data_IF_336506335836
#
_entry.id   IF_336506335836
#
_cell.length_a   1.000
_cell.length_b   1.000
_cell.length_c   1.000
_cell.angle_alpha   90.00
_cell.angle_beta   90.00
_cell.angle_gamma   90.00
#
_symmetry.space_group_name_H-M   'P 1'
#
loop_
_entity.id
_entity.type
_entity.pdbx_description
1 polymer ?
#
# COMPACT_ATOMS: atom_id res chain seq x y z
N UNK A 1 33.05 3.16 -11.08
CA UNK A 1 33.59 4.17 -10.25
C UNK A 1 32.31 4.03 -9.33
N UNK A 2 32.27 4.09 -8.15
CA UNK A 2 31.60 3.75 -7.12
C UNK A 2 31.17 4.98 -6.12
N UNK A 3 30.11 5.52 -6.59
CA UNK A 3 29.51 7.09 -5.97
C UNK A 3 29.15 6.20 -4.36
N UNK A 4 29.90 6.96 -3.42
CA UNK A 4 30.17 6.44 -1.89
C UNK A 4 28.08 6.40 -2.18
N UNK A 5 28.17 6.09 -0.74
CA UNK A 5 27.21 6.48 0.13
C UNK A 5 26.64 7.66 1.20
N UNK A 6 27.08 8.87 0.88
CA UNK A 6 26.88 9.79 1.81
C UNK A 6 25.84 10.29 1.47
N UNK A 7 24.94 9.81 0.63
CA UNK A 7 23.41 10.85 0.17
C UNK A 7 22.39 10.20 1.63
N UNK A 8 22.96 9.03 1.82
CA UNK A 8 21.97 8.85 2.98
C UNK A 8 21.82 9.19 4.45
N UNK A 9 23.33 9.19 4.51
CA UNK A 9 23.19 10.08 6.01
C UNK A 9 22.90 11.37 5.91
N UNK A 10 22.34 12.18 4.88
CA UNK A 10 22.24 13.59 4.61
C UNK A 10 20.35 13.86 5.11
N UNK A 11 19.94 13.16 5.78
CA UNK A 11 18.17 13.36 6.02
C UNK A 11 18.28 14.46 7.25
N UNK A 12 19.53 13.87 8.23
CA UNK A 12 18.94 14.84 9.42
C UNK A 12 20.12 15.60 9.08
N UNK A 13 20.97 16.07 8.13
CA UNK A 13 22.33 16.93 8.32
C UNK A 13 21.56 18.39 7.97
N UNK A 14 20.81 18.68 7.08
CA UNK A 14 20.10 19.75 6.54
C UNK A 14 19.26 20.34 8.10
N UNK A 15 18.95 19.80 8.94
CA UNK A 15 18.51 20.68 9.98
C UNK A 15 19.27 21.30 10.81
N UNK A 16 20.92 21.09 11.16
CA UNK A 16 21.46 21.94 12.08
C UNK A 16 22.19 22.67 11.17
N UNK A 17 21.71 23.51 10.18
CA UNK A 17 22.28 24.68 9.55
C UNK A 17 22.13 26.01 10.30
N UNK A 18 20.74 25.96 10.80
CA UNK A 18 20.42 27.56 11.78
C UNK A 18 20.90 27.86 12.62
N UNK A 19 21.44 26.92 13.92
CA UNK A 19 22.38 27.38 14.87
C UNK A 19 23.54 27.47 15.13
N UNK A 20 24.07 27.99 14.78
CA UNK A 20 25.69 28.21 15.00
C UNK A 20 26.22 28.14 16.39
N UNK A 21 26.80 26.93 16.07
CA UNK A 21 28.23 26.50 17.40
C UNK A 21 28.47 25.14 16.83
N UNK A 22 29.27 25.13 16.16
CA UNK A 22 30.32 23.81 16.43
C UNK A 22 30.69 23.07 17.69
N UNK A 23 29.90 21.60 18.34
CA UNK A 23 30.58 21.08 18.96
C UNK A 23 30.20 20.04 18.93
N UNK A 24 30.48 18.61 18.21
CA UNK A 24 30.11 17.48 18.08
C UNK A 24 28.75 17.31 18.44
N UNK A 25 28.28 16.85 16.68
CA UNK A 25 26.86 17.22 16.46
C UNK A 25 26.83 15.75 16.74
N UNK A 26 26.03 15.28 17.80
CA UNK A 26 25.11 13.89 18.22
C UNK A 26 24.03 13.44 17.08
N UNK A 27 23.76 12.53 16.64
CA UNK A 27 22.80 11.86 15.90
C UNK A 27 21.61 12.13 16.93
N UNK A 28 21.02 13.14 16.71
CA UNK A 28 19.64 13.20 17.43
C UNK A 28 18.17 13.16 16.92
N UNK A 29 17.62 11.95 17.05
CA UNK A 29 16.67 11.66 16.10
C UNK A 29 15.87 12.30 17.21
N UNK A 30 14.33 12.70 16.32
CA UNK A 30 13.13 12.92 17.71
C UNK A 30 13.04 12.33 18.66
N UNK A 31 12.74 12.99 20.20
CA UNK A 31 12.74 12.89 21.46
C UNK A 31 11.37 12.84 21.75
N UNK A 32 11.12 11.89 21.82
CA UNK A 32 9.20 10.99 22.30
C UNK A 32 8.70 11.98 21.46
N UNK A 33 7.40 11.41 21.72
CA UNK A 33 6.20 11.56 20.73
C UNK A 33 5.89 12.58 20.01
N UNK A 34 6.13 13.75 20.85
CA UNK A 34 5.63 15.46 19.94
C UNK A 34 6.94 15.62 18.72
N UNK A 35 8.08 15.54 18.97
CA UNK A 35 9.04 15.40 18.12
C UNK A 35 8.68 14.81 16.66
N UNK A 36 8.33 13.29 17.54
CA UNK A 36 8.25 12.68 16.28
C UNK A 36 7.25 13.07 15.64
N UNK A 37 5.92 13.32 16.01
CA UNK A 37 4.81 13.85 15.53
C UNK A 37 5.70 14.97 13.91
N UNK A 38 6.22 16.24 15.00
CA UNK A 38 6.22 17.23 14.05
C UNK A 38 7.94 17.20 13.09
N UNK A 39 8.21 15.53 12.96
CA UNK A 39 9.28 14.98 12.37
C UNK A 39 8.38 14.28 11.20
N UNK A 40 7.42 13.49 11.50
CA UNK A 40 6.47 13.10 9.95
C UNK A 40 5.65 14.45 9.61
N UNK A 41 5.31 15.37 10.33
CA UNK A 41 4.42 16.40 9.38
C UNK A 41 4.98 16.66 8.36
N UNK A 42 7.04 17.14 8.79
CA UNK A 42 7.46 17.99 7.97
C UNK A 42 8.22 17.20 7.11
N UNK A 43 8.24 15.60 7.11
CA UNK A 43 8.45 14.68 5.67
C UNK A 43 7.70 14.48 5.10
N UNK A 44 6.65 14.46 5.15
CA UNK A 44 5.19 14.52 4.25
C UNK A 44 4.92 15.63 3.88
N UNK A 45 4.86 16.88 4.39
CA UNK A 45 4.89 17.90 4.06
C UNK A 45 6.29 17.80 2.30
N UNK A 46 7.23 17.68 3.00
CA UNK A 46 8.15 18.24 2.19
C UNK A 46 8.21 17.02 0.87
N UNK A 47 7.17 15.63 0.55
CA UNK A 47 6.80 15.20 -0.73
C UNK A 47 6.44 16.08 -1.38
N UNK A 48 7.10 16.42 -2.48
CA UNK A 48 6.05 17.30 -3.81
C UNK A 48 4.26 16.58 -4.26
N UNK A 49 4.25 14.96 -3.80
CA UNK A 49 3.13 14.23 -4.88
C UNK A 49 2.17 14.28 -3.22
N UNK A 50 2.73 15.28 -2.20
CA UNK A 50 1.61 15.71 -1.84
C UNK A 50 1.13 16.81 -1.16
N UNK A 51 1.16 17.97 -2.14
CA UNK A 51 0.56 18.78 -2.88
C UNK A 51 -0.89 18.90 -2.57
N UNK A 52 -1.44 20.25 -1.60
CA UNK A 52 -2.75 20.09 -1.63
C UNK A 52 -3.37 18.96 -0.79
N UNK A 53 -2.46 18.48 0.26
CA UNK A 53 -3.03 17.76 1.27
C UNK A 53 -2.61 18.97 2.86
N UNK A 54 -3.58 18.47 3.73
CA UNK A 54 -3.04 18.98 5.03
C UNK A 54 -2.84 18.01 5.92
N UNK A 55 -1.76 17.08 6.53
CA UNK A 55 -1.84 16.96 7.24
C UNK A 55 -1.28 16.87 8.50
N UNK A 56 -1.75 16.54 9.33
CA UNK A 56 -1.49 16.83 11.10
C UNK A 56 -1.20 15.50 11.88
N UNK A 57 -0.27 15.34 12.46
CA UNK A 57 0.12 13.88 13.15
C UNK A 57 0.25 14.01 14.59
N UNK A 58 -0.50 13.22 15.18
CA UNK A 58 -0.28 12.74 16.79
C UNK A 58 0.35 11.47 17.19
N UNK A 59 1.28 11.55 18.09
CA UNK A 59 2.00 10.08 18.32
C UNK A 59 2.07 9.53 19.62
N UNK A 60 1.15 9.19 19.70
CA UNK A 60 1.38 8.13 21.20
C UNK A 60 1.95 6.96 21.36
N UNK A 61 2.40 6.51 22.09
CA UNK A 61 2.95 4.94 22.08
C UNK A 61 3.79 4.14 21.31
N UNK A 62 4.19 5.42 20.30
CA UNK A 62 4.54 4.61 18.97
C UNK A 62 3.33 4.14 18.39
N UNK A 63 2.07 5.04 18.23
CA UNK A 63 1.14 5.00 17.36
C UNK A 63 0.75 6.49 16.75
N UNK A 64 0.98 6.67 15.38
CA UNK A 64 1.01 7.29 15.00
C UNK A 64 -0.66 7.71 14.48
N UNK A 65 -1.38 8.73 14.91
CA UNK A 65 -2.64 9.17 13.91
C UNK A 65 -2.32 10.50 13.20
N UNK A 66 -2.85 9.90 11.49
CA UNK A 66 -2.77 10.89 10.92
C UNK A 66 -4.41 11.32 10.67
N UNK A 67 -4.70 13.04 10.82
CA UNK A 67 -5.45 13.93 10.64
C UNK A 67 -5.50 15.22 9.80
N UNK A 68 -6.39 15.57 9.25
CA UNK A 68 -6.62 16.53 7.97
C UNK A 68 -7.60 16.02 6.65
N UNK A 69 -6.88 16.69 5.58
CA UNK A 69 -7.67 16.11 4.09
C UNK A 69 -6.48 15.99 3.31
N UNK A 70 -6.92 15.04 2.12
CA UNK A 70 -6.14 14.72 1.11
C UNK A 70 -7.04 15.07 -0.13
N UNK A 71 -6.41 15.11 -1.02
CA UNK A 71 -7.15 15.12 -2.34
C UNK A 71 -7.15 13.63 -3.08
N UNK A 72 -6.61 12.57 -3.11
CA UNK A 72 -6.64 11.66 -3.94
C UNK A 72 -6.71 10.35 -2.27
N UNK A 73 -6.66 9.16 -3.08
CA UNK A 73 -6.50 7.45 -1.99
C UNK A 73 -4.73 7.06 -2.03
N UNK A 74 -4.04 8.00 -3.33
CA UNK A 74 -2.11 7.80 -3.50
C UNK A 74 -1.73 8.55 -2.06
N UNK A 75 -2.38 10.01 -1.77
CA UNK A 75 -1.64 10.39 -1.12
C UNK A 75 -2.10 10.07 0.64
N UNK A 76 -3.41 9.56 0.96
CA UNK A 76 -3.34 8.73 2.00
C UNK A 76 -2.80 7.60 2.46
N UNK A 77 -2.22 7.05 1.67
CA UNK A 77 -1.63 5.77 1.19
C UNK A 77 -0.40 6.08 1.78
N UNK A 78 0.33 6.92 0.90
CA UNK A 78 1.31 7.93 0.98
C UNK A 78 1.86 8.74 2.42
N UNK A 79 0.95 9.32 2.90
CA UNK A 79 1.69 9.59 4.15
C UNK A 79 1.45 8.46 4.91
N UNK A 80 0.61 7.82 5.16
CA UNK A 80 0.36 6.61 6.13
C UNK A 80 1.68 5.60 5.78
N UNK A 81 2.64 5.39 4.69
CA UNK A 81 3.96 4.82 4.16
C UNK A 81 4.98 5.47 5.16
N UNK A 82 4.97 7.11 4.99
CA UNK A 82 5.59 7.95 5.68
C UNK A 82 6.16 8.27 7.05
N UNK A 83 4.96 8.03 7.22
CA UNK A 83 5.26 7.45 9.36
C UNK A 83 4.76 6.37 9.57
N UNK A 84 4.82 5.26 8.62
CA UNK A 84 5.00 4.01 9.29
C UNK A 84 6.94 3.71 9.15
N UNK A 85 7.32 4.45 7.84
CA UNK A 85 8.61 4.63 7.93
C UNK A 85 9.89 4.93 9.09
N UNK A 86 9.30 6.12 9.98
CA UNK A 86 9.55 6.41 11.27
C UNK A 86 9.94 5.29 12.33
N UNK A 87 11.63 5.54 12.66
CA UNK A 87 11.78 4.25 13.72
C UNK A 87 10.90 3.84 14.86
N UNK A 88 10.42 5.29 15.68
CA UNK A 88 9.27 5.00 16.89
C UNK A 88 7.82 4.45 16.15
N UNK A 89 7.51 4.37 15.15
CA UNK A 89 6.26 4.21 14.90
C UNK A 89 6.25 3.08 14.58
N UNK A 90 5.30 1.78 15.60
CA UNK A 90 4.53 0.84 15.27
C UNK A 90 3.09 0.50 14.94
N UNK A 91 2.30 1.47 14.43
CA UNK A 91 1.28 1.53 13.68
C UNK A 91 1.18 3.00 13.83
N UNK A 92 -0.04 2.68 12.35
CA UNK A 92 -0.49 4.17 11.88
C UNK A 92 -1.99 4.02 11.92
N UNK A 93 -2.82 4.90 12.75
CA UNK A 93 -4.63 5.17 12.48
C UNK A 93 -4.14 6.18 11.23
N UNK A 94 -4.77 5.81 9.99
CA UNK A 94 -5.03 6.85 9.38
C UNK A 94 -6.43 7.50 8.97
N UNK A 95 -6.80 8.73 9.56
CA UNK A 95 -8.29 9.47 9.68
C UNK A 95 -8.17 10.83 8.83
N UNK A 96 -7.49 11.03 7.52
CA UNK A 96 -6.97 11.60 6.65
C UNK A 96 -8.13 11.78 5.76
N UNK A 97 -9.17 12.72 5.29
CA UNK A 97 -10.63 12.41 4.90
C UNK A 97 -10.25 13.19 3.22
N UNK A 98 -10.62 12.25 2.31
CA UNK A 98 -10.51 12.75 1.29
C UNK A 98 -11.74 13.80 0.36
N UNK A 99 -11.27 15.06 0.27
CA UNK A 99 -11.86 16.29 -0.61
C UNK A 99 -11.63 16.59 -1.86
N UNK A 100 -12.90 16.35 -2.50
CA UNK A 100 -12.75 16.95 -3.89
C UNK A 100 -14.67 17.45 -3.87
N UNK A 101 -14.80 18.55 -3.78
CA UNK A 101 -16.19 19.36 -3.91
C UNK A 101 -16.64 19.20 -5.01
N UNK A 102 -16.17 19.16 -6.00
CA UNK A 102 -16.65 18.99 -7.83
C UNK A 102 -17.04 17.45 -8.18
N UNK A 103 -16.94 16.57 -7.84
CA UNK A 103 -17.13 15.00 -8.75
C UNK A 103 -18.27 14.79 -8.47
N UNK A 104 -19.28 14.66 -9.08
CA UNK A 104 -20.39 12.97 -9.38
C UNK A 104 -19.43 12.59 -9.61
N UNK A 105 -19.96 11.20 -9.40
CA UNK A 105 -19.79 9.83 -9.55
C UNK A 105 -19.41 9.46 -10.75
N UNK A 106 -20.20 10.01 -11.57
CA UNK A 106 -19.87 9.77 -13.35
C UNK A 106 -18.72 10.16 -13.80
N UNK A 107 -18.85 11.50 -13.06
CA UNK A 107 -17.09 12.07 -13.41
C UNK A 107 -15.83 11.73 -13.48
N UNK A 108 -16.02 10.58 -12.39
CA UNK A 108 -15.23 10.18 -11.44
C UNK A 108 -14.60 8.81 -12.29
N UNK A 109 -16.07 7.91 -12.55
CA UNK A 109 -15.96 7.04 -13.27
C UNK A 109 -15.36 7.26 -14.55
N UNK A 110 -15.52 8.40 -15.79
CA UNK A 110 -14.27 8.64 -16.76
C UNK A 110 -12.97 9.03 -16.51
N UNK A 111 -12.83 9.60 -15.86
CA UNK A 111 -11.41 9.90 -15.16
C UNK A 111 -10.51 8.38 -14.76
N UNK A 112 -11.61 7.71 -14.03
CA UNK A 112 -10.53 6.57 -14.40
C UNK A 112 -9.93 5.69 -15.46
N UNK A 113 -11.39 5.61 -16.26
CA UNK A 113 -11.13 5.12 -17.66
C UNK A 113 -10.40 5.53 -18.43
N UNK A 114 -10.62 6.93 -18.27
CA UNK A 114 -9.53 7.91 -19.47
C UNK A 114 -8.01 7.57 -18.91
N UNK A 115 -7.35 7.38 -17.73
CA UNK A 115 -5.93 7.11 -17.05
C UNK A 115 -5.85 5.95 -17.36
N UNK A 116 -6.43 4.62 -17.20
CA UNK A 116 -6.45 3.37 -17.49
C UNK A 116 -6.21 3.44 -19.11
N UNK A 117 -6.82 3.79 -19.91
CA UNK A 117 -6.66 4.31 -21.50
C UNK A 117 -5.15 4.57 -21.62
N UNK A 118 -4.58 5.16 -20.95
CA UNK A 118 -3.22 5.91 -20.89
C UNK A 118 -2.17 5.08 -20.73
N UNK A 119 -2.06 4.04 -19.89
CA UNK A 119 -1.34 2.75 -19.76
C UNK A 119 -1.29 2.53 -20.72
N UNK A 120 0.10 1.90 -21.63
CA UNK A 120 0.74 1.03 -22.43
C UNK A 120 0.48 -0.82 -21.78
N UNK A 121 1.01 -0.14 -20.39
CA UNK A 121 0.89 -1.94 -19.39
C UNK A 121 -0.40 -2.34 -19.32
N UNK A 122 -1.89 -1.40 -19.95
CA UNK A 122 -3.27 -2.14 -19.47
C UNK A 122 -3.91 -2.21 -20.63
N UNK A 123 -5.01 -3.13 -20.96
CA UNK A 123 -5.96 -3.12 -21.54
C UNK A 123 -7.01 -2.79 -21.10
N UNK A 124 -7.18 -1.56 -21.35
CA UNK A 124 -8.48 -0.67 -20.86
C UNK A 124 -9.68 -1.28 -21.27
N UNK A 125 -9.56 -2.23 -22.31
CA UNK A 125 -11.12 -2.63 -22.94
C UNK A 125 -11.24 -3.70 -21.89
N UNK A 126 -10.44 -4.19 -21.42
CA UNK A 126 -11.13 -5.52 -20.59
C UNK A 126 -11.19 -5.52 -19.02
N UNK A 127 -11.00 -4.42 -18.80
CA UNK A 127 -11.75 -3.24 -17.65
C UNK A 127 -13.05 -2.23 -17.60
N UNK A 128 -13.89 -2.41 -16.56
CA UNK A 128 -15.19 -1.70 -16.48
C UNK A 128 -15.54 -1.23 -15.13
N UNK A 129 -15.08 0.18 -15.40
CA UNK A 129 -15.31 0.90 -14.28
C UNK A 129 -16.62 1.76 -13.92
N UNK A 130 -16.91 1.32 -12.47
CA UNK A 130 -18.56 1.27 -12.00
C UNK A 130 -17.70 2.30 -10.70
N UNK A 131 -18.77 3.83 -10.81
CA UNK A 131 -18.36 4.55 -8.95
C UNK A 131 -19.63 5.03 -8.47
N UNK A 132 -20.17 4.62 -7.59
CA UNK A 132 -20.94 4.98 -6.71
C UNK A 132 -21.16 5.28 -5.32
N UNK A 133 -21.12 6.48 -4.84
CA UNK A 133 -20.83 7.04 -3.78
C UNK A 133 -19.31 7.38 -3.26
N UNK A 134 -18.64 7.65 -4.73
CA UNK A 134 -17.25 7.97 -4.78
C UNK A 134 -16.08 6.84 -4.60
N UNK A 135 -17.15 5.25 -4.38
CA UNK A 135 -16.57 3.62 -4.54
C UNK A 135 -16.34 3.55 -5.52
N UNK A 136 -15.01 3.29 -6.38
CA UNK A 136 -15.02 2.79 -7.38
C UNK A 136 -14.60 1.14 -7.30
N UNK A 137 -15.33 0.94 -8.49
CA UNK A 137 -15.16 -0.80 -8.52
C UNK A 137 -14.39 -1.53 -9.77
N UNK A 138 -13.35 -1.77 -9.88
CA UNK A 138 -12.83 -1.95 -10.88
C UNK A 138 -13.08 -3.86 -11.23
N UNK A 139 -13.83 -4.37 -12.22
CA UNK A 139 -14.03 -5.30 -12.44
C UNK A 139 -13.75 -5.70 -14.08
N UNK A 140 -13.56 -7.11 -14.43
CA UNK A 140 -13.16 -7.37 -15.85
C UNK A 140 -11.92 -8.20 -15.23
N UNK A 141 -11.23 -8.35 -16.71
CA UNK A 141 -10.12 -9.24 -16.70
C UNK A 141 -8.65 -8.57 -16.63
N UNK A 142 -7.92 -9.15 -16.75
CA UNK A 142 -6.04 -8.75 -16.63
C UNK A 142 -5.36 -9.82 -17.23
N UNK A 143 -4.34 -9.56 -18.00
CA UNK A 143 -3.26 -10.62 -18.13
C UNK A 143 -2.34 -10.86 -17.15
N UNK A 144 -2.26 -10.16 -16.18
CA UNK A 144 -0.78 -10.30 -14.86
C UNK A 144 -1.89 -9.87 -13.25
N UNK A 145 -1.17 -10.41 -12.21
CA UNK A 145 -1.12 -9.64 -11.20
C UNK A 145 -0.89 -8.19 -11.05
N UNK A 146 0.20 -7.89 -11.72
CA UNK A 146 0.57 -6.45 -12.09
C UNK A 146 0.43 -5.24 -12.21
N UNK A 147 -0.62 -5.92 -13.72
CA UNK A 147 -1.56 -5.17 -14.44
C UNK A 147 -3.26 -4.89 -13.05
N UNK A 148 -3.31 -5.69 -12.44
CA UNK A 148 -4.09 -5.73 -11.62
C UNK A 148 -4.25 -4.68 -10.78
N UNK A 149 -2.87 -4.81 -10.00
CA UNK A 149 -2.58 -3.51 -9.31
C UNK A 149 -1.90 -2.24 -9.53
N UNK A 150 -1.46 -2.58 -10.88
CA UNK A 150 -1.10 -0.95 -11.85
C UNK A 150 -2.70 -0.36 -12.04
N UNK A 151 -3.25 -1.30 -12.20
CA UNK A 151 -4.90 -0.70 -12.34
C UNK A 151 -5.04 0.19 -11.32
N UNK A 152 -5.39 -0.87 -9.88
CA UNK A 152 -5.77 0.02 -8.60
C UNK A 152 -4.88 1.33 -8.58
N UNK A 153 -3.58 1.15 -8.79
CA UNK A 153 -2.93 2.25 -8.39
C UNK A 153 -3.14 3.62 -9.24
N UNK A 154 -3.66 3.43 -10.23
CA UNK A 154 -3.74 4.22 -11.56
C UNK A 154 -5.17 4.96 -10.60
N UNK A 155 -6.33 4.11 -10.27
CA UNK A 155 -7.45 4.50 -9.91
C UNK A 155 -6.97 5.54 -8.50
N UNK A 156 -5.91 4.76 -7.48
CA UNK A 156 -5.76 5.31 -6.14
C UNK A 156 -5.52 6.86 -6.57
N UNK A 157 -4.63 7.30 -7.57
CA UNK A 157 -4.19 8.77 -8.17
C UNK A 157 -5.69 9.66 -8.44
N UNK A 158 -6.90 9.05 -9.02
CA UNK A 158 -7.79 9.67 -9.16
C UNK A 158 -8.48 10.67 -8.43
N UNK A 159 -8.32 12.38 -8.31
CA UNK A 159 -8.78 12.95 -7.17
C UNK A 159 -10.47 13.12 -6.86
N UNK A 160 -10.95 12.76 -5.63
CA UNK A 160 -11.75 12.55 -5.08
C UNK A 160 -12.48 11.30 -5.18
N UNK A 161 -12.19 9.97 -5.25
CA UNK A 161 -12.07 8.85 -5.44
C UNK A 161 -11.72 8.27 -3.63
N UNK A 162 -12.85 7.72 -2.91
CA UNK A 162 -12.65 7.22 -1.43
C UNK A 162 -12.28 6.06 -1.20
N UNK A 163 -12.51 5.45 -2.00
CA UNK A 163 -12.81 3.56 -1.90
C UNK A 163 -12.11 2.77 -3.27
N UNK A 164 -11.42 2.09 -3.18
CA UNK A 164 -11.75 0.97 -4.59
C UNK A 164 -11.82 -0.72 -4.20
N UNK A 165 -12.51 -0.89 -4.76
CA UNK A 165 -13.00 -2.65 -4.39
C UNK A 165 -12.41 -3.22 -6.39
N UNK A 166 -11.10 -3.84 -6.18
CA UNK A 166 -10.90 -4.24 -7.07
C UNK A 166 -11.11 -6.03 -7.38
N UNK A 167 -11.95 -6.02 -8.28
CA UNK A 167 -12.52 -7.17 -8.10
C UNK A 167 -11.99 -7.82 -9.94
N UNK A 168 -10.83 -7.37 -10.70
CA UNK A 168 -9.98 -8.19 -11.72
C UNK A 168 -9.84 -9.32 -11.45
N UNK A 169 -9.92 -10.39 -12.83
CA UNK A 169 -9.97 -11.58 -12.43
C UNK A 169 -8.57 -11.80 -13.21
N UNK A 170 -7.18 -12.14 -13.08
CA UNK A 170 -6.30 -12.61 -14.00
C UNK A 170 -6.22 -13.82 -14.76
N UNK A 171 -5.89 -13.56 -15.95
CA UNK A 171 -6.15 -14.70 -17.10
C UNK A 171 -4.92 -15.50 -17.28
N UNK A 172 -4.08 -14.89 -17.31
CA UNK A 172 -2.44 -15.06 -17.82
C UNK A 172 -2.30 -15.75 -19.07
N UNK A 173 -3.12 -15.01 -19.87
CA UNK A 173 -3.44 -15.39 -21.15
C UNK A 173 -2.34 -15.12 -22.59
N UNK A 174 -1.59 -13.85 -21.50
CA UNK A 174 -0.73 -13.70 -22.60
C UNK A 174 0.75 -14.53 -21.93
N UNK A 175 1.55 -15.23 -23.19
CA UNK A 175 2.73 -15.41 -23.29
C UNK A 175 3.83 -14.52 -23.15
N UNK A 176 4.47 -14.52 -22.28
CA UNK A 176 5.48 -13.43 -22.17
C UNK A 176 7.53 -14.05 -22.15
N UNK A 177 8.15 -13.16 -22.40
CA UNK A 177 9.33 -13.41 -22.66
C UNK A 177 10.21 -13.33 -21.55
N UNK A 178 11.18 -14.30 -21.10
CA UNK A 178 12.14 -14.01 -19.80
C UNK A 178 12.83 -12.64 -19.59
N UNK A 179 12.93 -11.78 -20.57
CA UNK A 179 13.14 -10.26 -21.25
C UNK A 179 12.20 -9.36 -20.62
N UNK A 180 11.09 -9.54 -20.97
CA UNK A 180 9.78 -8.85 -20.79
C UNK A 180 9.40 -9.24 -19.04
N UNK A 181 9.93 -10.72 -18.51
CA UNK A 181 9.24 -10.66 -17.26
C UNK A 181 10.36 -10.00 -16.19
N UNK A 182 11.99 -10.27 -16.86
CA UNK A 182 12.77 -9.45 -16.03
C UNK A 182 12.75 -7.67 -15.99
N UNK A 183 12.48 -7.22 -17.17
CA UNK A 183 12.60 -5.91 -17.26
C UNK A 183 11.72 -5.28 -16.19
N UNK A 184 10.08 -6.35 -16.31
CA UNK A 184 8.74 -5.50 -15.65
C UNK A 184 9.29 -5.50 -14.16
N UNK A 185 9.69 -6.90 -13.42
CA UNK A 185 10.25 -6.60 -12.01
C UNK A 185 11.47 -5.83 -11.65
N UNK A 186 12.71 -5.82 -12.37
CA UNK A 186 13.50 -4.45 -12.18
C UNK A 186 12.62 -3.33 -12.31
N UNK A 187 11.78 -2.99 -13.44
CA UNK A 187 11.00 -1.52 -12.95
C UNK A 187 10.04 -1.68 -12.21
N UNK A 188 9.41 -2.42 -11.79
CA UNK A 188 9.17 -2.52 -10.74
C UNK A 188 9.62 -2.17 -8.89
N UNK A 189 10.70 -3.09 -9.40
CA UNK A 189 11.60 -2.80 -7.65
C UNK A 189 12.38 -1.56 -7.67
N UNK A 190 13.11 -0.95 -8.47
CA UNK A 190 13.15 0.54 -8.74
C UNK A 190 12.06 1.24 -8.44
N UNK A 191 11.07 1.54 -8.71
CA UNK A 191 9.86 2.36 -8.53
C UNK A 191 9.61 2.14 -6.58
N UNK A 192 9.54 1.18 -6.39
CA UNK A 192 9.42 0.85 -4.87
C UNK A 192 9.83 1.63 -3.98
N UNK A 193 9.47 2.06 -3.46
CA UNK A 193 10.06 2.50 -2.54
C UNK A 193 10.31 1.82 -1.03
N UNK A 194 10.14 1.08 -1.00
CA UNK A 194 11.05 0.18 0.50
C UNK A 194 12.14 -0.83 -0.39
N UNK A 195 11.97 -0.56 -1.68
CA UNK A 195 13.70 -1.16 -2.61
C UNK A 195 14.38 0.23 -3.35
N UNK A 196 14.12 0.83 -2.67
CA UNK A 196 14.92 2.36 -2.96
C UNK A 196 16.24 2.21 -2.49
N UNK A 197 17.09 2.27 -3.22
CA UNK A 197 18.86 2.09 -2.84
C UNK A 197 19.13 0.74 -2.42
N UNK A 198 18.36 -0.58 -2.63
CA UNK A 198 19.01 -1.72 -2.61
C UNK A 198 19.09 -2.12 -3.81
N UNK A 199 20.07 -3.33 -4.13
CA UNK A 199 20.64 -3.60 -5.32
C UNK A 199 19.61 -5.17 -5.14
N UNK A 200 18.79 -5.50 -6.26
CA UNK A 200 18.04 -6.73 -6.16
C UNK A 200 18.69 -7.28 -8.00
N UNK A 201 18.96 -8.19 -7.92
CA UNK A 201 19.65 -9.10 -8.92
C UNK A 201 18.70 -10.09 -9.22
N UNK A 202 18.08 -9.94 -10.97
CA UNK A 202 16.66 -10.21 -11.11
C UNK A 202 17.40 -11.38 -11.83
N UNK A 203 17.16 -12.57 -12.22
CA UNK A 203 17.30 -13.61 -13.47
C UNK A 203 15.94 -14.06 -13.37
N UNK A 204 16.21 -14.28 -14.81
CA UNK A 204 14.64 -15.24 -15.28
C UNK A 204 14.80 -16.42 -16.91
N UNK A 205 14.55 -17.73 -16.23
CA UNK A 205 14.56 -18.64 -17.83
C UNK A 205 13.49 -19.61 -16.95
N UNK A 206 12.82 -19.79 -18.93
CA UNK A 206 11.40 -20.21 -18.60
C UNK A 206 10.43 -19.92 -18.02
N UNK A 207 10.51 -18.54 -17.68
CA UNK A 207 9.37 -18.19 -16.53
C UNK A 207 9.40 -18.23 -14.85
N UNK A 208 10.67 -18.78 -14.51
CA UNK A 208 11.50 -19.36 -13.67
C UNK A 208 11.57 -17.96 -12.81
N UNK A 209 11.74 -17.34 -11.87
CA UNK A 209 12.40 -15.78 -11.74
C UNK A 209 13.55 -16.34 -10.80
N UNK A 210 14.74 -16.12 -10.61
CA UNK A 210 15.79 -16.10 -8.97
C UNK A 210 16.15 -14.80 -8.86
N UNK A 211 15.60 -14.25 -7.25
CA UNK A 211 16.22 -12.92 -6.78
C UNK A 211 17.03 -13.04 -6.40
N UNK A 212 18.39 -12.38 -5.89
CA UNK A 212 19.69 -12.15 -5.19
C UNK A 212 19.75 -10.64 -5.13
N UNK A 213 20.48 -10.91 -3.78
CA UNK A 213 21.04 -9.37 -3.20
C UNK A 213 20.41 -8.90 -1.78
N UNK A 214 20.25 -7.63 -1.62
CA UNK A 214 19.87 -7.66 0.29
C UNK A 214 18.83 -6.74 0.01
N UNK A 215 17.75 -7.12 1.11
CA UNK A 215 16.77 -6.43 1.47
C UNK A 215 16.84 -6.18 2.96
N UNK A 216 16.02 -5.04 3.88
CA UNK A 216 16.29 -4.72 5.26
C UNK A 216 15.64 -5.71 5.98
N UNK A 217 14.71 -6.25 5.57
CA UNK A 217 13.70 -6.85 6.41
C UNK A 217 13.31 -7.91 5.70
N UNK A 218 12.27 -9.02 6.27
CA UNK A 218 12.12 -10.36 5.89
C UNK A 218 10.27 -9.73 5.20
N UNK A 219 9.89 -9.13 5.54
CA UNK A 219 8.76 -8.33 4.90
C UNK A 219 8.68 -7.44 4.00
N UNK A 220 10.19 -6.90 3.63
CA UNK A 220 10.81 -6.56 2.55
C UNK A 220 10.62 -7.69 1.32
N UNK A 221 11.92 -9.03 2.11
CA UNK A 221 11.42 -9.83 0.99
C UNK A 221 10.30 -10.62 0.79
N UNK A 222 9.38 -10.92 1.60
CA UNK A 222 8.02 -11.52 1.47
C UNK A 222 7.34 -10.39 -0.05
N UNK A 223 7.27 -9.02 0.67
CA UNK A 223 6.99 -8.35 -0.58
C UNK A 223 7.28 -7.94 -1.80
N UNK A 224 9.08 -7.94 -2.02
CA UNK A 224 9.44 -8.76 -3.39
C UNK A 224 9.25 -9.89 -4.04
N UNK A 225 9.00 -11.15 -3.12
CA UNK A 225 8.93 -12.05 -3.64
C UNK A 225 7.07 -12.38 -4.34
N UNK A 226 6.08 -11.61 -3.58
CA UNK A 226 4.81 -11.50 -3.87
C UNK A 226 4.77 -10.66 -5.36
N UNK A 227 5.27 -8.97 -5.27
CA UNK A 227 5.14 -8.64 -6.05
C UNK A 227 6.10 -9.00 -7.45
N UNK A 228 7.35 -9.89 -7.05
CA UNK A 228 7.77 -10.39 -8.54
C UNK A 228 6.82 -12.02 -9.16
N UNK A 229 5.40 -12.53 -8.47
CA UNK A 229 4.71 -13.09 -9.28
C UNK A 229 4.10 -12.46 -10.70
N UNK A 230 5.32 -12.06 -11.41
CA UNK A 230 4.34 -11.51 -12.78
C UNK A 230 3.98 -12.10 -13.70
N UNK A 231 2.97 -12.12 -14.60
CA UNK A 231 2.45 -12.91 -15.83
C UNK A 231 3.70 -12.92 -16.63
N UNK A 232 3.60 -14.31 -16.70
CA UNK A 232 4.71 -15.38 -17.25
C UNK A 232 5.89 -16.06 -16.00
N UNK A 233 5.34 -15.41 -15.13
CA UNK A 233 6.12 -16.17 -14.12
C UNK A 233 5.72 -17.69 -13.58
N UNK A 234 6.34 -18.71 -13.31
CA UNK A 234 6.16 -19.85 -13.37
C UNK A 234 6.58 -20.55 -11.69
N UNK A 235 7.16 -19.49 -11.23
CA UNK A 235 7.92 -20.17 -10.01
C UNK A 235 8.74 -18.50 -9.46
N UNK A 236 9.43 -18.35 -8.15
CA UNK A 236 10.08 -17.57 -7.69
C UNK A 236 10.98 -17.57 -6.75
N UNK A 237 12.30 -18.08 -7.11
CA UNK A 237 13.51 -18.82 -5.62
C UNK A 237 13.78 -16.96 -5.29
N UNK A 238 14.21 -16.86 -3.90
CA UNK A 238 14.51 -15.87 -3.21
C UNK A 238 15.35 -16.65 -2.13
N UNK A 239 16.04 -17.96 -2.23
CA UNK A 239 16.93 -18.11 -1.63
C UNK A 239 18.30 -17.35 -1.45
N UNK A 240 18.62 -16.61 -2.36
CA UNK A 240 19.60 -15.97 -2.62
C UNK A 240 19.67 -14.41 -2.36
N UNK A 241 18.32 -13.98 -1.92
CA UNK A 241 18.03 -12.99 -0.98
C UNK A 241 18.58 -12.80 0.49
N UNK A 242 19.20 -12.03 0.92
CA UNK A 242 19.63 -12.09 2.18
C UNK A 242 19.06 -11.23 3.04
N UNK A 243 18.80 -10.94 4.39
CA UNK A 243 18.50 -9.88 5.27
C UNK A 243 19.10 -9.09 5.23
N UNK A 244 19.86 -8.04 5.30
CA UNK A 244 20.73 -7.19 5.65
C UNK A 244 20.34 -6.20 6.69
N UNK A 245 20.10 -6.59 7.93
CA UNK A 245 19.65 -4.91 9.02
C UNK A 245 20.27 -4.30 9.13
N UNK A 246 21.23 -3.90 8.11
CA UNK A 246 21.85 -2.58 8.09
C UNK A 246 21.52 -1.96 7.10
N UNK A 247 20.48 -2.31 6.02
CA UNK A 247 20.20 -1.66 4.95
C UNK A 247 18.27 -1.91 4.80
N UNK A 248 17.91 -2.03 6.27
CA UNK A 248 16.49 -1.67 6.49
C UNK A 248 16.68 -0.21 6.48
N UNK A 249 15.04 0.28 5.52
CA UNK A 249 14.34 1.72 5.65
C UNK A 249 15.24 2.08 7.59
N UNK A 250 15.73 3.09 7.03
CA UNK A 250 16.21 3.91 8.70
C UNK A 250 14.56 4.06 9.63
N UNK A 251 14.66 3.20 10.30
CA UNK A 251 13.40 3.05 11.27
C UNK A 251 12.16 1.54 10.90
N UNK A 252 12.74 0.62 10.12
CA UNK A 252 12.15 -0.58 10.37
C UNK A 252 12.80 -1.66 10.65
N UNK A 253 13.92 -1.52 11.35
CA UNK A 253 14.68 -2.26 12.35
C UNK A 253 13.90 -2.77 13.57
N UNK A 254 13.50 -4.15 13.37
CA UNK A 254 12.96 -4.72 14.57
C UNK A 254 11.38 -4.57 14.97
N UNK A 255 10.77 -3.86 13.40
CA UNK A 255 9.15 -3.87 13.43
C UNK A 255 8.67 -5.33 13.02
N UNK A 256 9.71 -6.25 13.26
CA UNK A 256 8.94 -7.76 13.04
C UNK A 256 7.96 -8.09 14.02
N UNK A 257 6.84 -8.63 13.29
CA UNK A 257 5.54 -9.21 14.66
C UNK A 257 5.52 -9.97 14.53
N UNK A 258 5.85 -11.26 15.16
CA UNK A 258 5.22 -12.63 15.54
C UNK A 258 4.00 -12.16 15.03
N UNK A 259 2.75 -13.30 14.88
CA UNK A 259 1.73 -13.09 14.54
C UNK A 259 0.78 -12.64 15.91
N UNK A 260 1.36 -13.11 16.87
CA UNK A 260 1.19 -12.77 18.09
C UNK A 260 1.19 -11.26 18.82
N UNK A 261 2.38 -10.34 18.16
CA UNK A 261 2.45 -9.28 18.42
C UNK A 261 1.56 -8.49 17.05
N UNK A 262 1.79 -9.31 15.85
CA UNK A 262 0.71 -8.45 14.93
C UNK A 262 -0.67 -8.18 15.72
N UNK A 263 -1.35 -8.98 15.85
CA UNK A 263 -2.75 -9.16 16.73
C UNK A 263 -1.96 -8.14 17.90
N UNK A 264 -1.71 -8.18 18.71
CA UNK A 264 -1.57 -6.78 19.73
C UNK A 264 -1.52 -5.52 19.75
N UNK A 265 -0.25 -5.50 18.50
CA UNK A 265 -0.12 -3.93 18.06
C UNK A 265 -1.95 -3.43 17.32
N UNK A 266 -2.38 -4.39 16.81
CA UNK A 266 -3.55 -4.55 15.78
C UNK A 266 -4.44 -3.96 17.29
N UNK A 267 -5.15 -4.36 18.10
CA UNK A 267 -5.95 -4.07 19.34
C UNK A 267 -5.49 -2.87 20.09
N UNK A 268 -4.12 -2.38 20.09
CA UNK A 268 -3.91 -1.14 20.53
C UNK A 268 -4.09 -0.33 19.53
N UNK A 269 -3.64 -0.25 18.09
CA UNK A 269 -4.78 0.99 17.05
C UNK A 269 -5.70 0.70 16.97
N UNK A 270 -6.82 -0.47 17.25
CA UNK A 270 -8.14 -0.11 16.97
C UNK A 270 -8.45 0.40 18.18
N UNK A 271 -8.03 0.53 19.53
CA UNK A 271 -8.46 0.90 20.42
C UNK A 271 -8.13 2.83 20.37
N UNK A 272 -6.94 3.17 19.96
CA UNK A 272 -6.68 4.20 19.60
C UNK A 272 -7.63 5.11 18.25
N UNK A 273 -8.13 4.11 17.28
CA UNK A 273 -8.77 4.80 16.58
C UNK A 273 -10.74 5.35 16.81
N UNK A 274 -10.92 5.89 17.58
CA UNK A 274 -12.10 6.56 17.94
C UNK A 274 -13.38 6.22 16.77
N UNK A 275 -12.98 5.87 15.58
CA UNK A 275 -14.29 5.73 14.57
C UNK A 275 -14.73 4.12 14.76
N UNK A 276 -13.41 3.51 16.00
CA UNK A 276 -14.40 2.09 15.95
C UNK A 276 -14.69 1.77 17.00
N UNK A 277 -14.91 2.74 18.17
CA UNK A 277 -15.73 2.75 19.49
C UNK A 277 -17.25 2.07 18.65
N UNK A 278 -17.73 0.92 19.57
CA UNK A 278 -18.96 0.02 19.45
C UNK A 278 -19.15 -0.86 18.46
N UNK A 279 -17.68 -0.80 17.59
CA UNK A 279 -17.61 -1.76 16.69
C UNK A 279 -16.99 -3.35 17.38
N UNK A 280 -17.40 -4.37 17.59
CA UNK A 280 -17.19 -5.86 17.67
C UNK A 280 -16.17 -6.66 16.46
N UNK A 281 -15.19 -6.50 16.48
CA UNK A 281 -14.15 -7.08 15.58
C UNK A 281 -12.92 -7.61 16.33
N UNK A 282 -12.89 -8.90 15.40
CA UNK A 282 -12.53 -9.50 15.94
C UNK A 282 -10.93 -10.07 14.67
N UNK A 283 -9.86 -10.41 14.74
CA UNK A 283 -8.67 -10.14 13.61
C UNK A 283 -7.69 -11.67 13.82
N UNK A 284 -7.48 -12.13 13.21
CA UNK A 284 -6.16 -13.49 13.14
C UNK A 284 -5.27 -12.83 11.72
N UNK A 285 -4.47 -13.13 12.39
CA UNK A 285 -2.96 -13.30 11.68
C UNK A 285 -2.40 -14.23 11.32
N UNK A 286 -2.05 -14.43 9.87
CA UNK A 286 -1.50 -16.00 9.61
C UNK A 286 -0.09 -15.08 8.27
N UNK A 287 0.78 -15.01 8.86
CA UNK A 287 2.03 -14.61 8.14
C UNK A 287 1.98 -13.13 7.65
N UNK A 288 1.91 -12.61 6.48
CA UNK A 288 1.51 -11.05 6.47
C UNK A 288 0.38 -10.68 6.14
N UNK A 289 -0.84 -11.86 6.39
CA UNK A 289 -2.29 -11.64 6.02
C UNK A 289 -3.19 -11.42 7.53
N UNK A 290 -3.78 -10.50 7.69
CA UNK A 290 -4.76 -10.09 8.96
C UNK A 290 -6.33 -9.90 7.74
N UNK A 291 -7.37 -11.47 8.56
CA UNK A 291 -8.57 -11.11 8.58
C UNK A 291 -8.99 -10.51 9.97
N UNK A 292 -10.05 -9.99 9.38
CA UNK A 292 -11.07 -9.22 10.06
C UNK A 292 -12.41 -9.52 10.05
N UNK A 293 -12.82 -10.21 11.16
CA UNK A 293 -14.42 -10.36 10.89
C UNK A 293 -15.19 -9.61 12.46
N UNK A 294 -16.68 -9.81 12.41
CA UNK A 294 -17.15 -9.38 13.40
C UNK A 294 -18.48 -8.22 13.08
N UNK A 295 -18.92 -7.36 13.41
CA UNK A 295 -19.48 -6.34 13.14
C UNK A 295 -19.16 -4.81 13.67
N UNK A 296 -19.24 -4.00 12.47
CA UNK A 296 -19.33 -2.77 12.95
C UNK A 296 -20.56 -2.09 12.79
N UNK A 297 -20.59 -0.50 13.64
CA UNK A 297 -22.01 0.36 13.68
C UNK A 297 -21.99 0.52 11.87
N UNK A 298 -21.52 0.73 11.61
CA UNK A 298 -21.53 1.75 9.91
C UNK A 298 -20.53 1.29 8.78
N UNK A 299 -20.23 1.76 8.14
CA UNK A 299 -19.47 1.43 6.62
C UNK A 299 -18.04 2.46 6.94
N UNK A 300 -18.09 4.08 7.49
CA UNK A 300 -16.83 4.37 8.77
C UNK A 300 -16.29 3.40 9.35
N UNK A 301 -17.13 2.77 10.35
CA UNK A 301 -15.98 1.90 11.04
C UNK A 301 -15.68 0.68 10.48
N UNK A 302 -16.09 0.21 9.82
CA UNK A 302 -15.34 -0.92 8.49
C UNK A 302 -14.47 -0.05 7.83
N UNK A 303 -14.83 0.40 7.26
CA UNK A 303 -13.15 0.50 6.19
C UNK A 303 -11.95 1.67 7.27
N UNK A 304 -12.66 2.03 8.44
CA UNK A 304 -11.32 2.74 9.04
C UNK A 304 -10.59 1.23 9.99
N UNK A 305 -11.33 0.31 10.59
CA UNK A 305 -11.12 -1.57 10.76
C UNK A 305 -9.86 -1.60 10.05
N UNK A 306 -9.62 -1.69 8.56
CA UNK A 306 -9.34 -1.72 7.11
C UNK A 306 -8.06 -1.19 6.93
N UNK A 307 -8.24 -0.02 7.53
CA UNK A 307 -7.16 0.65 7.37
C UNK A 307 -6.08 0.72 8.23
N UNK A 308 -6.52 0.55 9.45
CA UNK A 308 -5.79 0.53 10.71
C UNK A 308 -4.96 -1.01 10.65
N UNK A 309 -5.45 -1.45 10.16
CA UNK A 309 -5.16 -2.78 9.80
C UNK A 309 -3.74 -2.78 8.93
N UNK A 310 -4.19 -2.08 7.78
CA UNK A 310 -3.08 -2.02 6.78
C UNK A 310 -1.78 -1.13 6.93
N UNK A 311 -2.21 0.08 8.24
CA UNK A 311 -1.12 0.55 8.88
C UNK A 311 -0.68 -0.07 9.99
N UNK A 312 -0.45 -1.51 9.98
CA UNK A 312 0.57 -2.24 10.98
C UNK A 312 1.94 -2.71 10.22
N UNK A 313 2.75 -3.03 10.38
CA UNK A 313 3.99 -3.41 10.28
C UNK A 313 4.07 -4.49 9.53
N UNK A 314 4.34 -4.97 8.33
CA UNK A 314 4.25 -6.51 7.61
C UNK A 314 2.96 -7.04 7.25
N UNK A 315 1.65 -6.55 7.65
CA UNK A 315 0.56 -6.63 7.46
C UNK A 315 0.65 -6.00 5.62
N UNK A 316 0.39 -7.42 4.71
CA UNK A 316 0.51 -6.87 3.41
C UNK A 316 -0.86 -7.13 2.92
N UNK A 317 -1.69 -7.80 3.54
CA UNK A 317 -3.02 -8.52 2.77
C UNK A 317 -4.27 -8.20 4.13
N UNK A 318 -5.23 -7.51 3.83
CA UNK A 318 -6.58 -7.33 4.83
C UNK A 318 -7.19 -7.84 4.41
N UNK A 319 -7.73 -9.46 4.47
CA UNK A 319 -9.09 -9.88 4.32
C UNK A 319 -10.34 -8.95 5.55
N UNK A 320 -11.69 -8.00 4.87
CA UNK A 320 -11.95 -7.80 5.52
C UNK A 320 -14.00 -8.18 5.58
N UNK A 321 -13.65 -8.75 6.17
CA UNK A 321 -15.40 -9.48 6.31
C UNK A 321 -15.98 -8.96 7.71
N UNK A 322 -16.05 -8.06 7.91
CA UNK A 322 -16.60 -7.09 9.25
C UNK A 322 -17.90 -6.63 8.48
N UNK A 323 -19.06 -7.42 8.81
CA UNK A 323 -20.68 -6.73 8.48
C UNK A 323 -20.93 -5.41 9.27
N UNK A 324 -21.60 -5.08 8.58
CA UNK A 324 -22.40 -3.22 8.48
C UNK A 324 -23.61 -3.91 9.80
N UNK A 325 -23.98 -3.54 10.41
CA UNK A 325 -25.14 -3.37 11.68
C UNK A 325 -26.14 -2.86 11.10
N UNK A 326 -27.26 -3.53 10.47
CA UNK A 326 -28.75 -2.87 9.42
C UNK A 326 -28.40 -2.62 8.11
N UNK A 327 -26.82 -3.32 7.78
CA UNK A 327 -26.31 -3.02 6.21
C UNK A 327 -27.23 -4.59 5.43
N UNK A 328 -28.38 -4.22 4.47
CA UNK A 328 -29.20 -5.81 3.62
C UNK A 328 -27.92 -5.64 3.01
N UNK A 329 -27.43 -7.38 2.97
CA UNK A 329 -26.62 -7.91 2.41
C UNK A 329 -26.91 -7.57 0.93
N UNK A 330 -26.59 -6.69 -0.02
CA UNK A 330 -26.52 -6.80 -1.23
C UNK A 330 -25.83 -8.38 -1.37
N UNK A 331 -26.64 -9.00 -2.38
CA UNK A 331 -26.51 -10.75 -2.74
C UNK A 331 -25.03 -10.24 -3.87
N UNK A 332 -23.89 -10.78 -3.42
CA UNK A 332 -22.88 -11.03 -4.72
C UNK A 332 -24.23 -11.50 -5.80
N UNK A 333 -24.32 -10.71 -6.94
CA UNK A 333 -24.77 -11.46 -8.06
C UNK A 333 -23.85 -12.30 -8.78
N UNK A 334 -24.31 -13.35 -8.77
CA UNK A 334 -24.28 -14.51 -9.05
C UNK A 334 -24.48 -14.30 -10.59
N UNK A 335 -23.19 -14.13 -11.38
CA UNK A 335 -23.01 -13.62 -12.89
C UNK A 335 -23.68 -15.39 -12.95
N UNK A 336 -24.94 -15.39 -13.52
CA UNK A 336 -25.43 -16.40 -14.18
C UNK A 336 -24.73 -17.34 -14.87
N UNK A 337 -24.27 -18.53 -14.73
CA UNK A 337 -23.42 -19.14 -16.05
C UNK A 337 -23.66 -19.77 -17.27
N UNK A 338 -25.47 -18.69 -17.75
CA UNK A 338 -25.99 -19.04 -18.59
C UNK A 338 -26.51 -18.14 -19.79
N UNK A 339 -25.61 -18.08 -20.28
CA UNK A 339 -25.40 -17.70 -21.72
C UNK A 339 -23.92 -17.73 -22.58
N UNK A 340 -23.95 -19.23 -22.51
CA UNK A 340 -23.37 -20.04 -23.89
C UNK A 340 -24.57 -21.02 -24.76
N UNK A 341 -23.83 -20.75 -26.12
CA UNK A 341 -24.63 -21.47 -27.01
C UNK A 341 -25.89 -20.83 -27.28
N UNK A 342 -26.08 -19.87 -28.90
CA UNK A 342 -27.15 -20.12 -29.62
C UNK A 342 -26.06 -19.70 -30.80
N UNK A 343 -25.00 -20.65 -31.45
CA UNK A 343 -25.70 -21.78 -32.63
C UNK A 343 -25.76 -20.30 -33.97
N UNK A 344 -24.01 -20.29 -34.70
CA UNK A 344 -24.04 -20.48 -35.58
C UNK A 344 -24.56 -21.35 -36.71
N UNK A 345 -25.89 -21.81 -37.17
CA UNK A 345 -26.26 -22.66 -38.16
C UNK A 345 -27.10 -21.91 -39.60
N UNK A 346 -25.80 -21.68 -40.49
CA UNK A 346 -26.22 -22.04 -41.79
C UNK A 346 -25.51 -20.79 -42.46
#
# INVERSE_FOLDING_TARGET
MKTPILFRATRWMILAAAVGLASATPEFGPQGDSDTADFIEMDVKADNRMIGSKVEVAVENGIATLNGTAISLEQTERAAARAMATAEIRAVVNRLRIIDPVAKDAVLAERVQQRLSKSEAIDASRIRVIVDGRKATLAGQVGSWDEQELAREIATEIPGLKEISNRLEVTFDTVRTDSAIKAQILHMVHDDPLCQGITIDVKVKDGVVSLGGEVGSPGEKDQLVHRSHVTGVTEVWADDIMVNRDLAMEGMNGKITKPSDTLRVLEDAFAADPRLKGADIQASAAGNQVTLTGTAPNDEARAAAESTARGIPGVMIVANEVRVAGGVSQPTAAISKDQRLATVVE
#
